data_IF_451807885459
#
_entry.id   IF_451807885459
#
_cell.length_a   1.000
_cell.length_b   1.000
_cell.length_c   1.000
_cell.angle_alpha   90.00
_cell.angle_beta   90.00
_cell.angle_gamma   90.00
#
_symmetry.space_group_name_H-M   'P 1'
#
loop_
_entity.id
_entity.type
_entity.pdbx_description
1 polymer ?
#
# COMPACT_ATOMS: atom_id res chain seq x y z
N UNK A 1 2.10 -12.18 -18.48
CA UNK A 1 3.28 -13.05 -17.69
C UNK A 1 4.23 -11.80 -17.82
N UNK A 2 4.71 -10.78 -18.47
CA UNK A 2 5.76 -9.84 -18.46
C UNK A 2 5.48 -9.19 -16.72
N UNK A 3 3.62 -8.85 -16.66
CA UNK A 3 3.47 -8.02 -15.92
C UNK A 3 3.86 -8.98 -14.38
N UNK A 4 3.62 -9.43 -14.56
CA UNK A 4 3.77 -10.89 -13.08
C UNK A 4 5.20 -11.03 -12.48
N UNK A 5 5.71 -11.46 -13.87
CA UNK A 5 7.63 -11.54 -13.15
C UNK A 5 8.17 -9.89 -12.78
N UNK A 6 7.68 -8.67 -13.43
CA UNK A 6 8.13 -7.33 -13.02
C UNK A 6 7.22 -7.13 -11.65
N UNK A 7 5.87 -7.47 -11.53
CA UNK A 7 5.58 -7.30 -9.79
C UNK A 7 6.96 -8.45 -8.90
N UNK A 8 6.90 -9.28 -9.06
CA UNK A 8 7.65 -10.07 -7.89
C UNK A 8 9.20 -9.51 -8.20
N UNK A 9 9.77 -9.37 -9.27
CA UNK A 9 11.04 -7.96 -9.05
C UNK A 9 10.92 -7.03 -8.35
N UNK A 10 10.16 -6.37 -8.74
CA UNK A 10 9.75 -4.85 -7.62
C UNK A 10 9.62 -5.09 -6.58
N UNK A 11 9.45 -6.87 -6.02
CA UNK A 11 8.89 -6.44 -4.22
C UNK A 11 10.55 -7.12 -3.52
N UNK A 12 10.58 -6.75 -2.34
CA UNK A 12 11.41 -6.33 -1.44
C UNK A 12 11.28 -7.70 -0.32
N UNK A 13 12.50 -8.34 0.14
CA UNK A 13 12.80 -9.12 0.87
C UNK A 13 11.55 -8.62 1.91
N UNK A 14 10.93 -9.22 2.90
CA UNK A 14 9.47 -8.67 3.64
C UNK A 14 9.12 -10.16 4.84
N UNK A 15 8.98 -10.09 5.88
CA UNK A 15 8.43 -10.90 6.34
C UNK A 15 7.16 -11.35 6.06
N UNK A 16 7.23 -12.71 6.21
CA UNK A 16 6.40 -13.57 5.66
C UNK A 16 5.20 -13.38 5.89
N UNK A 17 3.36 -13.45 5.40
CA UNK A 17 2.62 -13.27 5.58
C UNK A 17 2.04 -14.44 7.27
N UNK A 18 0.98 -14.89 7.45
CA UNK A 18 0.25 -15.94 8.05
C UNK A 18 0.65 -17.11 7.77
N UNK A 19 0.73 -17.14 6.48
CA UNK A 19 1.16 -18.22 5.67
C UNK A 19 2.47 -18.90 5.63
N UNK A 20 3.24 -17.77 6.05
CA UNK A 20 4.77 -18.64 5.63
C UNK A 20 5.82 -18.40 4.78
N UNK A 21 4.70 -18.22 3.52
CA UNK A 21 5.34 -17.59 2.38
C UNK A 21 6.06 -16.74 2.57
N UNK A 22 7.21 -16.70 1.93
CA UNK A 22 8.76 -15.23 1.39
C UNK A 22 8.60 -15.61 0.23
N UNK A 23 9.12 -14.24 -0.45
CA UNK A 23 9.06 -13.99 -1.64
C UNK A 23 10.65 -14.64 -2.43
N UNK A 24 11.56 -14.97 -1.51
CA UNK A 24 12.20 -16.04 -2.04
C UNK A 24 11.63 -17.22 -2.72
N UNK A 25 10.38 -17.50 -2.12
CA UNK A 25 9.90 -18.75 -2.86
C UNK A 25 9.31 -18.20 -4.33
N UNK A 26 8.56 -17.04 -4.67
CA UNK A 26 7.98 -16.65 -5.87
C UNK A 26 8.81 -16.14 -7.04
N UNK A 27 10.31 -15.98 -6.18
CA UNK A 27 11.50 -16.02 -7.32
C UNK A 27 12.30 -16.76 -8.29
N UNK A 28 11.90 -18.01 -7.69
CA UNK A 28 12.49 -19.42 -7.63
C UNK A 28 11.92 -20.52 -8.47
N UNK A 29 10.29 -19.91 -8.37
CA UNK A 29 9.51 -20.96 -8.93
C UNK A 29 9.44 -21.22 -10.75
N UNK A 30 8.88 -22.23 -10.82
CA UNK A 30 9.37 -22.62 -12.29
C UNK A 30 7.99 -22.07 -12.96
N UNK A 31 8.42 -21.93 -14.33
CA UNK A 31 7.30 -20.83 -15.51
C UNK A 31 6.19 -22.05 -15.35
N UNK A 32 5.88 -22.86 -15.27
CA UNK A 32 4.87 -23.91 -15.01
C UNK A 32 3.77 -23.34 -13.96
N UNK A 33 4.87 -23.35 -12.72
CA UNK A 33 4.04 -22.35 -11.68
C UNK A 33 3.29 -21.34 -11.62
N UNK A 34 4.41 -20.21 -12.24
CA UNK A 34 3.94 -19.23 -12.62
C UNK A 34 2.84 -19.29 -13.49
N UNK A 35 2.98 -19.66 -14.45
CA UNK A 35 1.43 -19.78 -15.26
C UNK A 35 0.48 -19.74 -14.38
N UNK A 36 0.83 -21.06 -13.84
CA UNK A 36 -0.77 -21.17 -13.16
C UNK A 36 -1.16 -20.11 -11.56
N UNK A 37 -0.10 -19.36 -10.84
CA UNK A 37 0.24 -18.26 -10.24
C UNK A 37 -0.92 -16.98 -10.71
N UNK A 38 -0.58 -17.04 -12.58
CA UNK A 38 -1.10 -16.14 -13.35
C UNK A 38 -2.73 -16.37 -13.67
N UNK A 39 -2.74 -17.75 -14.07
CA UNK A 39 -3.84 -17.86 -13.99
C UNK A 39 -5.34 -17.87 -12.31
N UNK A 40 -4.82 -18.18 -11.78
CA UNK A 40 -5.24 -17.58 -10.18
C UNK A 40 -5.84 -16.34 -9.89
N UNK A 41 -4.70 -15.41 -10.10
CA UNK A 41 -4.81 -14.05 -9.91
C UNK A 41 -5.92 -13.57 -11.55
N UNK A 42 -6.14 -13.49 -12.45
CA UNK A 42 -6.98 -13.64 -13.71
C UNK A 42 -8.43 -14.17 -13.49
N UNK A 43 -8.40 -14.90 -12.71
CA UNK A 43 -9.70 -15.67 -12.04
C UNK A 43 -10.16 -14.68 -11.12
N UNK A 44 -9.33 -14.26 -10.37
CA UNK A 44 -9.58 -13.48 -8.62
C UNK A 44 -10.10 -12.29 -9.62
N UNK A 45 -9.19 -11.74 -10.92
CA UNK A 45 -9.64 -10.21 -11.29
C UNK A 45 -10.97 -10.21 -11.61
N UNK A 46 -11.31 -11.46 -12.56
CA UNK A 46 -12.40 -11.58 -13.27
C UNK A 46 -14.12 -11.79 -12.69
N UNK A 47 -13.68 -12.61 -11.51
CA UNK A 47 -14.88 -13.11 -10.43
C UNK A 47 -15.04 -11.67 -9.27
N UNK A 48 -13.65 -11.33 -8.96
CA UNK A 48 -14.20 -10.36 -8.05
C UNK A 48 -13.99 -10.50 -6.66
N UNK A 49 -14.05 -12.17 -6.42
CA UNK A 49 -13.37 -12.82 -5.30
C UNK A 49 -12.06 -13.06 -5.11
N UNK A 50 -11.76 -12.54 -3.65
CA UNK A 50 -10.51 -12.41 -3.12
C UNK A 50 -10.79 -13.77 -2.05
N UNK A 51 -9.75 -14.88 -2.18
CA UNK A 51 -9.63 -16.12 -0.88
C UNK A 51 -9.52 -15.50 0.88
N UNK A 52 -10.81 -16.10 1.22
CA UNK A 52 -10.78 -15.95 2.77
C UNK A 52 -9.49 -15.87 3.31
N UNK A 53 -8.42 -16.66 3.27
CA UNK A 53 -7.52 -16.54 4.27
C UNK A 53 -6.16 -15.22 3.49
N UNK A 54 -6.73 -14.90 2.86
CA UNK A 54 -6.27 -13.77 2.15
C UNK A 54 -7.13 -11.99 2.58
N UNK A 55 -8.15 -12.22 3.15
CA UNK A 55 -8.93 -11.09 4.21
C UNK A 55 -8.65 -11.41 5.96
N UNK A 56 -7.78 -12.81 6.02
CA UNK A 56 -7.19 -12.29 7.40
C UNK A 56 -5.50 -11.79 7.08
N UNK A 57 -5.58 -11.20 8.32
CA UNK A 57 -4.55 -10.56 9.01
C UNK A 57 -4.29 -10.88 10.09
N UNK A 58 -3.06 -11.09 10.83
CA UNK A 58 -2.18 -11.26 12.09
C UNK A 58 -1.85 -9.86 12.15
N UNK A 59 -2.50 -8.65 13.85
CA UNK A 59 -1.91 -8.08 13.56
C UNK A 59 -0.96 -8.15 14.90
N UNK A 60 0.52 -7.45 14.32
CA UNK A 60 1.30 -7.18 15.04
C UNK A 60 1.96 -5.84 15.81
N UNK A 61 1.85 -5.22 16.71
CA UNK A 61 1.75 -4.13 16.94
C UNK A 61 3.50 -3.70 17.25
N UNK A 62 4.01 -2.33 16.45
CA UNK A 62 4.92 -1.73 16.20
C UNK A 62 5.38 -1.03 17.35
N UNK A 63 5.86 -0.86 18.22
CA UNK A 63 6.07 -0.13 19.08
C UNK A 63 6.91 1.48 18.51
N UNK A 64 6.29 2.79 18.92
CA UNK A 64 6.68 4.51 18.37
C UNK A 64 8.18 4.15 18.64
N UNK A 65 9.16 4.75 17.89
CA UNK A 65 10.13 5.64 18.61
C UNK A 65 10.38 6.33 19.35
N UNK A 66 11.39 6.42 20.56
CA UNK A 66 10.62 7.40 21.70
C UNK A 66 9.45 7.63 22.65
N UNK A 67 8.82 6.58 22.33
CA UNK A 67 7.25 6.15 23.58
C UNK A 67 7.59 5.07 24.68
N UNK A 68 6.78 5.70 25.32
CA UNK A 68 6.80 4.40 26.10
C UNK A 68 5.98 3.30 26.10
N UNK A 69 6.59 2.26 25.95
CA UNK A 69 6.26 0.75 25.72
C UNK A 69 4.78 0.50 26.38
N UNK A 70 4.61 0.69 27.69
CA UNK A 70 3.82 0.07 28.47
C UNK A 70 2.05 0.62 28.01
N UNK A 71 2.24 1.84 27.16
CA UNK A 71 0.69 2.44 26.75
C UNK A 71 0.02 2.01 25.35
N UNK A 72 -0.77 0.82 24.98
CA UNK A 72 -1.41 0.62 23.50
C UNK A 72 -1.06 1.67 22.45
N UNK A 73 -1.40 3.11 22.94
CA UNK A 73 -1.78 4.23 21.92
C UNK A 73 -0.19 4.15 21.27
N UNK A 74 1.04 3.97 22.35
CA UNK A 74 2.39 4.18 21.78
C UNK A 74 2.73 3.10 20.43
N UNK A 75 1.91 2.15 19.88
CA UNK A 75 2.32 1.35 18.68
C UNK A 75 1.17 1.98 17.80
N UNK A 76 1.93 0.69 17.03
CA UNK A 76 1.19 1.20 15.54
C UNK A 76 0.67 -0.41 15.02
N UNK A 77 -0.70 -0.74 14.84
CA UNK A 77 -1.18 -1.50 14.26
C UNK A 77 -0.75 -2.42 12.88
N UNK A 78 -0.31 -3.37 12.79
CA UNK A 78 0.53 -3.49 11.02
C UNK A 78 -0.14 -5.01 11.03
N UNK A 79 -0.72 -4.91 9.88
CA UNK A 79 -1.27 -6.56 9.45
C UNK A 79 -0.31 -6.98 8.12
N UNK A 80 0.87 -7.43 8.11
CA UNK A 80 1.57 -7.79 7.12
C UNK A 80 0.64 -9.32 6.66
N UNK A 81 0.38 -8.60 4.88
CA UNK A 81 -0.23 -9.59 4.36
C UNK A 81 0.87 -10.66 3.44
N UNK A 82 -0.10 -11.93 3.48
CA UNK A 82 0.75 -12.72 2.15
C UNK A 82 1.87 -12.04 1.32
N UNK A 83 2.43 -13.14 0.68
CA UNK A 83 3.35 -12.57 -0.67
C UNK A 83 2.36 -12.22 -1.99
N UNK A 84 1.60 -13.36 -2.35
CA UNK A 84 0.46 -13.60 -2.99
C UNK A 84 -0.31 -12.36 -2.94
N UNK A 85 -0.54 -12.28 -2.36
CA UNK A 85 -1.82 -10.93 -1.91
C UNK A 85 -1.29 -9.53 -2.53
N UNK A 86 0.20 -9.53 -2.02
CA UNK A 86 1.10 -7.90 -1.84
C UNK A 86 1.51 -8.27 -3.46
N UNK A 87 1.71 -9.34 -4.38
CA UNK A 87 1.86 -9.17 -5.61
C UNK A 87 0.74 -8.89 -6.15
N UNK A 88 -0.48 -9.87 -6.24
CA UNK A 88 -1.64 -9.16 -6.91
C UNK A 88 -1.80 -7.95 -6.63
N UNK A 89 -2.03 -7.03 -5.57
CA UNK A 89 -2.38 -5.91 -4.55
C UNK A 89 -1.10 -4.95 -6.21
N UNK A 90 0.15 -5.25 -5.77
CA UNK A 90 1.12 -4.52 -6.54
C UNK A 90 0.86 -4.34 -8.39
N UNK A 91 0.34 -5.63 -8.65
CA UNK A 91 -0.48 -5.38 -9.92
C UNK A 91 -1.34 -4.94 -10.59
N UNK A 92 -2.41 -4.73 -9.55
CA UNK A 92 -3.54 -3.58 -9.65
C UNK A 92 -3.49 -2.35 -9.60
N UNK A 93 -2.50 -1.72 -8.65
CA UNK A 93 -1.58 -0.77 -8.28
C UNK A 93 -0.79 -0.08 -9.43
N UNK A 94 -0.41 -0.85 -10.06
CA UNK A 94 0.59 -0.57 -11.32
C UNK A 94 -0.11 -0.35 -12.49
N UNK A 95 -1.42 -0.87 -12.79
CA UNK A 95 -2.84 -0.76 -13.57
C UNK A 95 -3.37 0.96 -13.25
N UNK A 96 -3.94 0.66 -11.83
CA UNK A 96 -4.69 2.10 -11.26
C UNK A 96 -3.82 3.48 -11.86
N UNK A 97 -2.07 2.98 -11.15
CA UNK A 97 -1.23 4.62 -11.39
C UNK A 97 -1.16 4.71 -12.90
N UNK A 98 -1.25 3.85 -13.56
CA UNK A 98 -1.56 4.10 -15.33
C UNK A 98 -2.52 4.74 -15.48
N UNK A 99 -3.52 3.97 -14.84
CA UNK A 99 -4.93 4.59 -15.69
C UNK A 99 -4.86 6.05 -15.40
N UNK A 100 -4.09 6.43 -13.78
CA UNK A 100 -4.69 7.85 -13.14
C UNK A 100 -3.38 8.78 -14.16
N UNK A 101 -2.71 7.94 -14.43
CA UNK A 101 -1.40 9.45 -14.97
C UNK A 101 -1.69 10.03 -16.83
N UNK A 102 -2.07 8.58 -17.48
CA UNK A 102 -2.43 8.77 -18.25
C UNK A 102 -3.45 9.79 -19.09
N UNK A 103 -4.64 9.89 -18.23
CA UNK A 103 -6.05 10.52 -18.23
C UNK A 103 -5.27 11.36 -17.12
N UNK A 104 -4.40 12.21 -17.06
CA UNK A 104 -4.03 13.39 -15.91
C UNK A 104 -5.38 13.45 -14.81
N UNK A 105 -5.69 12.68 -14.12
CA UNK A 105 -6.59 12.52 -13.14
C UNK A 105 -6.16 13.11 -11.65
N UNK A 106 -4.76 13.04 -11.77
CA UNK A 106 -4.13 13.63 -10.57
C UNK A 106 -3.89 14.65 -10.62
N UNK A 107 -3.95 15.18 -9.07
CA UNK A 107 -3.98 17.00 -9.37
C UNK A 107 -2.48 17.45 -9.54
N UNK A 108 -1.88 18.13 -9.87
CA UNK A 108 -0.35 18.73 -9.96
C UNK A 108 0.01 19.12 -8.69
N UNK A 109 -1.11 19.66 -8.03
CA UNK A 109 -0.48 19.99 -6.39
C UNK A 109 0.21 18.43 -5.39
N UNK A 110 -0.33 17.32 -5.91
CA UNK A 110 -0.16 15.91 -5.59
C UNK A 110 1.38 14.90 -5.69
N UNK A 111 2.09 15.70 -4.91
CA UNK A 111 3.26 15.31 -5.03
C UNK A 111 3.49 13.73 -4.14
N UNK A 112 2.70 13.28 -2.64
CA UNK A 112 2.55 12.36 -2.01
C UNK A 112 2.32 10.61 -2.81
N UNK A 113 3.10 9.65 -2.67
CA UNK A 113 3.06 8.68 -3.10
C UNK A 113 2.35 8.44 -5.17
N UNK A 114 2.91 9.33 -5.69
CA UNK A 114 3.19 9.74 -6.80
C UNK A 114 4.59 9.19 -7.63
N UNK A 115 4.86 8.85 -8.60
CA UNK A 115 6.07 8.37 -9.23
C UNK A 115 7.05 9.64 -9.57
N UNK A 116 8.07 9.78 -9.30
CA UNK A 116 9.22 10.92 -9.78
C UNK A 116 8.69 12.73 -9.43
N UNK A 117 8.38 12.69 -7.75
CA UNK A 117 7.59 13.18 -7.00
C UNK A 117 8.24 13.19 -5.46
N UNK A 118 8.57 14.33 -4.88
CA UNK A 118 9.72 14.15 -3.82
C UNK A 118 8.61 15.03 -3.14
N UNK A 119 8.44 15.32 -1.10
CA UNK A 119 8.44 15.69 -0.29
C UNK A 119 9.14 17.64 -0.78
N UNK A 120 10.17 17.40 -1.85
CA UNK A 120 10.70 18.90 -1.80
C UNK A 120 9.75 19.55 -3.02
N UNK A 121 9.58 18.88 -3.77
CA UNK A 121 8.58 19.42 -5.35
C UNK A 121 7.40 19.61 -4.51
N UNK A 122 6.91 19.24 -3.59
CA UNK A 122 5.45 20.21 -2.53
C UNK A 122 5.92 21.72 -1.76
N UNK A 123 7.40 21.56 -1.44
CA UNK A 123 7.60 22.93 -0.77
C UNK A 123 7.69 23.74 -1.92
N UNK A 124 8.10 23.33 -3.18
CA UNK A 124 8.93 24.82 -3.89
C UNK A 124 7.34 25.00 -4.76
N UNK A 125 6.61 24.09 -5.22
CA UNK A 125 5.19 23.75 -5.48
C UNK A 125 4.13 24.90 -4.89
N UNK A 126 4.60 24.73 -3.25
CA UNK A 126 3.97 25.31 -2.17
C UNK A 126 4.11 26.58 -1.42
N UNK A 127 5.59 26.99 -1.94
CA UNK A 127 6.24 28.31 -1.68
C UNK A 127 5.89 29.50 -2.01
N UNK A 128 5.72 29.97 -3.04
CA UNK A 128 5.00 30.68 -4.05
C UNK A 128 3.68 30.93 -3.33
N UNK A 129 3.06 30.24 -3.91
CA UNK A 129 1.79 30.88 -3.37
C UNK A 129 1.41 31.02 -2.18
N UNK A 130 2.06 30.49 -0.77
CA UNK A 130 2.27 30.52 0.22
C UNK A 130 2.10 32.13 0.60
N UNK A 131 3.76 32.21 0.18
CA UNK A 131 4.56 33.46 0.03
C UNK A 131 3.20 34.55 -0.38
N UNK A 132 2.97 34.25 -1.43
CA UNK A 132 1.94 35.30 -2.20
C UNK A 132 0.33 35.79 -0.69
N UNK A 133 0.03 34.53 -0.01
CA UNK A 133 -1.20 34.39 0.71
C UNK A 133 -0.67 35.20 1.93
N UNK A 134 0.66 34.91 2.54
CA UNK A 134 1.09 35.20 3.66
C UNK A 134 1.38 37.33 3.61
N UNK A 135 1.57 37.79 2.17
CA UNK A 135 1.72 39.12 2.00
C UNK A 135 -0.08 39.45 2.37
N UNK A 136 -0.80 38.41 2.26
CA UNK A 136 -2.50 38.47 2.16
C UNK A 136 -2.90 38.67 3.83
N UNK A 137 -2.11 38.83 4.48
CA UNK A 137 -1.95 38.22 5.91
C UNK A 137 -2.72 36.92 6.17
N UNK A 138 -3.31 35.85 5.36
CA UNK A 138 -4.33 34.90 5.61
C UNK A 138 -3.11 33.62 6.21
N UNK A 139 -3.18 32.99 7.25
CA UNK A 139 -2.64 32.02 7.89
C UNK A 139 -2.97 30.87 7.21
N UNK A 140 -1.83 30.11 6.81
CA UNK A 140 -1.63 28.61 6.36
C UNK A 140 -2.16 27.68 7.20
N UNK A 141 -3.71 26.94 6.93
CA UNK A 141 -4.11 26.48 7.66
C UNK A 141 -3.65 25.10 6.86
N UNK A 142 -3.12 24.30 8.09
CA UNK A 142 -2.97 22.68 8.46
C UNK A 142 -4.11 22.24 8.39
N UNK A 143 -4.33 20.66 7.57
CA UNK A 143 -5.28 19.70 7.96
C UNK A 143 -4.58 18.73 8.12
N UNK A 144 -4.92 17.72 8.92
CA UNK A 144 -4.56 16.45 8.76
C UNK A 144 -5.44 15.81 9.44
N UNK A 145 -5.85 14.30 8.26
CA UNK A 145 -7.10 13.86 8.57
C UNK A 145 -6.27 12.83 9.95
N UNK A 146 -7.05 12.24 10.64
CA UNK A 146 -6.68 11.49 11.67
C UNK A 146 -6.55 9.92 10.82
N UNK A 147 -5.02 9.88 11.08
CA UNK A 147 -4.59 8.20 10.37
C UNK A 147 -5.67 6.95 11.17
N UNK A 148 -6.82 6.86 10.76
CA UNK A 148 -7.52 5.82 10.86
C UNK A 148 -7.17 4.75 9.45
N UNK A 149 -5.72 4.20 9.45
CA UNK A 149 -6.05 3.20 8.50
C UNK A 149 -6.62 1.83 9.00
N UNK A 150 -7.62 2.21 9.83
CA UNK A 150 -8.47 0.94 10.41
C UNK A 150 -9.11 0.59 9.69
N UNK A 151 -9.20 -0.80 8.72
CA UNK A 151 -9.73 -1.61 8.54
C UNK A 151 -11.11 -1.42 8.48
N UNK A 152 -11.94 -0.13 7.97
CA UNK A 152 -12.97 0.01 7.63
C UNK A 152 -14.14 -0.57 6.68
N UNK A 153 -14.92 -1.78 6.70
CA UNK A 153 -15.93 -2.42 5.96
C UNK A 153 -16.74 -1.17 5.52
N UNK A 154 -16.99 -1.81 3.96
CA UNK A 154 -17.32 -2.78 4.05
C UNK A 154 -15.91 -4.30 2.89
N UNK A 155 -14.89 -3.40 2.44
CA UNK A 155 -14.23 -3.58 0.93
C UNK A 155 -13.58 -5.04 1.26
N UNK A 156 -12.40 -5.07 2.72
CA UNK A 156 -11.32 -6.03 2.10
C UNK A 156 -11.14 -6.55 3.31
N UNK A 157 -11.28 -6.98 4.49
CA UNK A 157 -10.67 -6.95 6.11
C UNK A 157 -11.47 -7.86 7.09
N UNK A 158 -11.54 -8.68 7.64
CA UNK A 158 -11.83 -8.79 8.56
C UNK A 158 -11.01 -9.44 9.70
N UNK A 159 -10.76 -8.57 10.89
CA UNK A 159 -9.61 -8.62 11.97
C UNK A 159 -10.45 -10.09 12.40
N UNK A 160 -9.50 -11.28 12.52
CA UNK A 160 -9.70 -11.75 13.89
C UNK A 160 -8.80 -12.28 14.82
N UNK A 161 -8.78 -11.97 15.89
CA UNK A 161 -8.53 -12.23 17.13
C UNK A 161 -7.69 -13.35 17.95
N UNK A 162 -6.33 -13.87 16.97
CA UNK A 162 -5.79 -14.64 17.82
C UNK A 162 -5.82 -14.47 19.54
N UNK A 163 -5.90 -15.22 20.39
CA UNK A 163 -5.99 -15.03 22.11
C UNK A 163 -4.86 -14.55 22.73
#
# INVERSE_FOLDING_TARGET
>A
MAELKNSIVKSNDSAAGPDGVYYQFLRHLPESCLHTLLKLFNNIWTIGDIPPSWREASLVPIPKPGKDASYPSNYRPIAPKGCLCKTLERMVNDRLVHVLESRNLLSNVQCGFRKDHSTLDHLVSGSPRAVSDSRSRRPPVSISTDKEFILSPPFIWTASRSR
#
